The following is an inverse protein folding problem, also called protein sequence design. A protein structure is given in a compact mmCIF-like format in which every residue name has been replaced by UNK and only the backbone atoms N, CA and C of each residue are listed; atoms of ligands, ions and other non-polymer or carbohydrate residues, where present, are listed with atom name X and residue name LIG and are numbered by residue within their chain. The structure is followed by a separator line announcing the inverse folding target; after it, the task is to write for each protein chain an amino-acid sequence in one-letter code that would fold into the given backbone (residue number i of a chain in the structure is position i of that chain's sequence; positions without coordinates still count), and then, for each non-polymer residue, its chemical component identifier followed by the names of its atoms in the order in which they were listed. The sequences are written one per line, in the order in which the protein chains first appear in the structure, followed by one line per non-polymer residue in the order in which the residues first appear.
data_IF_207313903414
#
_entry.id   IF_207313903414
#
_cell.length_a   1.000
_cell.length_b   1.000
_cell.length_c   1.000
_cell.angle_alpha   90.00
_cell.angle_beta   90.00
_cell.angle_gamma   90.00
#
_symmetry.space_group_name_H-M   'P 1'
#
loop_
_entity.id
_entity.type
_entity.pdbx_description
1 polymer ?
#
# COMPACT_ATOMS: atom_id res chain seq x y z
N UNK A 1 -16.47 5.18 24.41
CA UNK A 1 -15.43 5.42 23.60
C UNK A 1 -15.43 3.94 23.37
N UNK A 2 -15.27 3.94 21.92
CA UNK A 2 -15.17 2.68 20.87
C UNK A 2 -14.09 1.90 21.22
N UNK A 3 -13.97 0.48 22.56
CA UNK A 3 -12.85 0.16 22.41
C UNK A 3 -12.27 -0.96 21.38
N UNK A 4 -10.64 -0.85 20.91
CA UNK A 4 -10.54 -1.23 19.85
C UNK A 4 -9.16 -2.32 20.69
N UNK A 5 -9.62 -3.29 20.43
CA UNK A 5 -8.45 -4.35 20.74
C UNK A 5 -6.91 -3.97 20.34
N UNK A 6 -7.08 -3.84 19.08
CA UNK A 6 -5.86 -3.47 17.90
C UNK A 6 -6.17 -2.72 16.64
N UNK A 7 -5.38 -2.17 15.90
CA UNK A 7 -5.25 -1.36 15.05
C UNK A 7 -3.98 -1.43 14.02
N UNK A 8 -3.67 -2.13 13.05
CA UNK A 8 -1.90 -2.06 12.66
C UNK A 8 -1.93 -0.76 12.02
N UNK A 9 -2.85 -0.15 11.35
CA UNK A 9 -2.58 1.59 10.82
C UNK A 9 -1.97 2.60 12.33
N UNK A 10 -2.65 2.47 13.57
CA UNK A 10 -2.81 3.36 14.89
C UNK A 10 -1.12 2.82 15.45
N UNK A 11 -0.18 4.13 14.98
CA UNK A 11 0.81 4.20 15.40
C UNK A 11 1.13 3.44 17.00
N UNK A 12 0.74 3.93 18.03
CA UNK A 12 0.49 3.35 19.50
C UNK A 12 0.34 1.86 19.34
N UNK A 13 -0.36 1.13 18.65
CA UNK A 13 -0.16 -0.14 18.58
C UNK A 13 0.59 -0.98 17.95
N UNK A 14 1.03 -0.61 16.64
CA UNK A 14 2.44 -0.85 15.88
C UNK A 14 3.01 0.05 15.33
N UNK A 15 4.60 -0.05 15.69
CA UNK A 15 5.31 0.96 15.26
C UNK A 15 7.08 0.08 14.74
N UNK A 16 7.08 0.29 13.59
CA UNK A 16 6.92 1.31 13.41
C UNK A 16 6.13 1.48 12.02
N UNK A 17 5.17 0.00 11.93
CA UNK A 17 4.59 -0.25 11.05
C UNK A 17 4.32 -1.57 10.78
N UNK A 18 3.47 -2.18 9.94
CA UNK A 18 3.51 -3.45 9.27
C UNK A 18 4.20 -3.67 7.86
N UNK A 19 5.29 -2.73 7.61
CA UNK A 19 6.07 -2.80 6.56
C UNK A 19 7.73 -2.71 7.31
N UNK A 20 8.56 -3.38 7.20
CA UNK A 20 10.08 -3.41 8.51
C UNK A 20 11.09 -3.93 7.34
N UNK A 21 12.36 -3.26 7.61
CA UNK A 21 13.55 -4.10 7.78
C UNK A 21 13.62 -5.37 8.45
N UNK A 22 14.17 -5.83 7.71
CA UNK A 22 14.88 -7.23 8.70
C UNK A 22 15.57 -6.96 9.59
N UNK A 23 15.45 -7.94 10.95
CA UNK A 23 16.01 -7.15 12.25
C UNK A 23 15.33 -5.40 12.98
N UNK A 24 14.55 -4.99 12.07
CA UNK A 24 14.36 -3.67 12.97
C UNK A 24 13.43 -3.48 13.95
N UNK A 25 13.55 -2.70 14.79
CA UNK A 25 12.67 -2.94 16.19
C UNK A 25 11.90 -2.63 15.94
N UNK A 26 10.68 -3.40 16.70
CA UNK A 26 9.09 -3.01 16.56
C UNK A 26 8.53 -3.11 18.24
N UNK A 27 7.44 -2.19 18.17
CA UNK A 27 6.45 -2.29 19.49
C UNK A 27 5.22 -2.64 18.78
N UNK A 28 4.60 -3.51 19.62
CA UNK A 28 3.36 -4.01 19.75
C UNK A 28 2.51 -3.40 20.82
N UNK A 29 1.11 -3.14 20.35
CA UNK A 29 0.39 -2.86 22.13
C UNK A 29 -1.00 -3.88 21.39
N UNK A 30 -1.66 -4.05 22.83
CA UNK A 30 -3.05 -4.39 22.61
C UNK A 30 -3.69 -4.18 23.81
N UNK A 31 -4.77 -3.71 23.74
CA UNK A 31 -5.64 -2.99 24.83
C UNK A 31 -6.65 -4.26 24.81
N UNK A 32 -6.85 -4.59 26.30
CA UNK A 32 -8.10 -5.19 26.48
C UNK A 32 -8.99 -4.92 28.01
N UNK A 33 -10.22 -4.73 28.18
CA UNK A 33 -11.19 -4.81 28.66
C UNK A 33 -10.71 -5.46 29.92
N UNK A 34 -10.59 -4.84 31.22
CA UNK A 34 -10.48 -5.06 32.47
C UNK A 34 -11.42 -6.65 32.76
N UNK A 35 -12.82 -6.57 32.30
CA UNK A 35 -13.73 -7.54 32.35
C UNK A 35 -13.55 -9.06 31.54
N UNK A 36 -12.25 -8.40 30.83
CA UNK A 36 -11.87 -9.97 30.23
C UNK A 36 -10.44 -10.69 31.49
N UNK A 37 -10.47 -10.17 31.94
CA UNK A 37 -9.60 -10.73 33.23
C UNK A 37 -8.61 -11.28 32.77
N UNK A 38 -7.71 -10.85 31.76
CA UNK A 38 -6.34 -11.42 31.11
C UNK A 38 -5.36 -11.79 31.71
N UNK A 39 -5.02 -12.57 31.82
CA UNK A 39 -3.75 -12.86 32.28
C UNK A 39 -1.99 -13.11 31.54
N UNK A 40 -2.57 -13.32 30.08
CA UNK A 40 -1.16 -13.14 29.58
C UNK A 40 -1.55 -12.84 28.10
N UNK A 41 -0.97 -11.41 27.02
CA UNK A 41 -1.52 -11.70 25.79
C UNK A 41 0.32 -12.49 24.96
N UNK A 42 0.07 -13.36 23.66
CA UNK A 42 0.96 -13.42 22.80
C UNK A 42 0.30 -12.93 21.60
N UNK A 43 1.90 -12.91 20.75
CA UNK A 43 2.38 -12.70 19.58
C UNK A 43 2.48 -14.01 18.44
N UNK A 44 1.37 -14.41 18.13
CA UNK A 44 2.18 -15.47 17.28
C UNK A 44 2.17 -15.10 15.66
N UNK A 45 3.98 -15.15 15.03
CA UNK A 45 4.45 -14.86 14.26
C UNK A 45 4.54 -16.45 13.29
N UNK A 46 4.14 -16.67 11.72
CA UNK A 46 4.05 -17.35 10.76
C UNK A 46 5.06 -17.14 9.86
N UNK A 47 6.02 -17.08 9.57
CA UNK A 47 6.73 -17.25 8.51
C UNK A 47 6.75 -18.06 7.11
N UNK A 48 6.67 -17.46 6.05
CA UNK A 48 5.77 -18.18 4.88
C UNK A 48 6.92 -19.68 5.12
N UNK A 49 7.77 -20.18 5.63
CA UNK A 49 8.48 -21.54 5.56
C UNK A 49 7.54 -22.45 6.64
N UNK A 50 6.32 -21.76 7.25
CA UNK A 50 5.95 -22.75 8.39
C UNK A 50 6.27 -22.32 9.70
N UNK A 51 7.30 -22.20 9.89
CA UNK A 51 7.94 -21.83 10.81
C UNK A 51 7.20 -20.94 12.13
N UNK A 52 6.94 -20.92 13.29
CA UNK A 52 5.85 -20.29 14.50
C UNK A 52 6.72 -19.85 15.30
N UNK A 53 6.97 -18.39 15.48
CA UNK A 53 7.46 -17.82 16.78
C UNK A 53 6.65 -17.24 17.95
N UNK A 54 6.38 -16.72 19.24
CA UNK A 54 5.64 -16.85 20.27
C UNK A 54 6.68 -15.39 20.95
N UNK A 55 5.63 -14.72 20.88
CA UNK A 55 6.42 -13.67 21.53
C UNK A 55 4.98 -13.12 22.84
N UNK A 56 5.62 -13.36 23.87
CA UNK A 56 5.08 -12.94 25.30
C UNK A 56 4.71 -11.23 25.83
N UNK A 57 3.55 -10.48 25.70
CA UNK A 57 4.09 -9.35 26.51
C UNK A 57 4.07 -9.18 27.71
N UNK A 58 4.52 -8.05 28.08
CA UNK A 58 4.20 -7.60 29.24
C UNK A 58 2.82 -6.60 29.72
N UNK A 59 2.69 -6.73 30.67
CA UNK A 59 1.87 -5.64 31.48
C UNK A 59 2.05 -4.55 31.07
N UNK A 60 1.49 -3.57 30.75
CA UNK A 60 2.09 -1.80 30.00
C UNK A 60 1.67 -0.65 31.48
N UNK A 61 0.17 -0.90 31.53
CA UNK A 61 -0.42 0.14 32.40
C UNK A 61 -1.89 -0.66 32.18
N UNK A 62 -2.68 0.14 33.67
CA UNK A 62 -4.25 0.50 33.23
C UNK A 62 -4.01 1.78 32.74
N UNK A 63 -5.04 1.91 32.39
CA UNK A 63 -6.01 3.51 31.48
C UNK A 63 -7.35 3.36 32.05
N UNK A 64 -7.52 4.60 32.98
CA UNK A 64 -9.12 4.70 33.75
C UNK A 64 -9.36 3.18 34.10
N UNK A 65 -10.33 2.57 34.39
CA UNK A 65 -10.79 1.76 35.62
C UNK A 65 -10.98 0.12 34.43
N UNK A 66 -10.98 0.44 32.79
CA UNK A 66 -11.61 -0.64 32.49
C UNK A 66 -10.88 -0.87 31.17
N UNK A 67 -9.65 -0.29 31.13
CA UNK A 67 -8.78 -0.97 30.12
C UNK A 67 -7.33 -1.31 30.55
N UNK A 68 -6.33 -2.12 30.45
CA UNK A 68 -5.79 -2.95 30.42
C UNK A 68 -4.70 -2.70 28.62
N UNK A 69 -3.53 -2.09 29.05
CA UNK A 69 -2.99 -2.00 28.14
C UNK A 69 -1.45 -3.23 28.47
N UNK A 70 -1.24 -3.59 27.46
CA UNK A 70 -0.33 -4.83 27.16
C UNK A 70 1.08 -4.11 26.16
N UNK A 71 2.09 -4.64 26.46
CA UNK A 71 3.33 -4.03 25.43
C UNK A 71 3.94 -5.66 25.14
N UNK A 72 4.32 -5.12 23.87
CA UNK A 72 5.67 -6.12 23.27
C UNK A 72 7.03 -4.87 22.44
N UNK A 73 7.72 -5.45 23.01
CA UNK A 73 8.77 -4.70 22.44
C UNK A 73 9.88 -6.03 21.45
N UNK A 74 10.06 -6.20 20.33
CA UNK A 74 10.56 -7.56 19.60
C UNK A 74 11.34 -6.90 18.62
N UNK A 75 11.87 -7.56 17.71
CA UNK A 75 12.49 -7.26 16.36
C UNK A 75 11.74 -8.23 15.56
N UNK A 76 11.82 -7.45 14.14
CA UNK A 76 11.54 -7.77 13.02
C UNK A 76 11.77 -8.93 12.61
N UNK A 77 11.61 -10.37 12.00
CA UNK A 77 12.42 -11.39 11.54
C UNK A 77 13.67 -10.95 10.57
N UNK A 78 14.88 -11.78 10.32
CA UNK A 78 15.92 -11.62 9.96
C UNK A 78 15.70 -11.83 8.72
N UNK A 79 14.83 -13.07 8.33
CA UNK A 79 14.27 -13.61 6.82
C UNK A 79 13.37 -12.70 6.14
N UNK A 80 13.38 -11.87 4.66
CA UNK A 80 12.92 -11.07 4.59
C UNK A 80 11.54 -11.67 3.62
N UNK A 81 10.52 -11.49 3.73
CA UNK A 81 9.18 -11.99 2.75
C UNK A 81 8.06 -11.67 4.04
N UNK A 82 6.97 -12.47 3.66
CA UNK A 82 5.66 -12.39 3.81
C UNK A 82 5.62 -13.11 5.57
N UNK A 83 5.24 -12.38 6.69
CA UNK A 83 5.04 -13.10 7.87
C UNK A 83 3.33 -12.46 8.08
N UNK A 84 3.05 -13.95 8.36
CA UNK A 84 1.36 -13.32 8.70
C UNK A 84 1.46 -13.68 10.63
N UNK A 85 0.69 -13.01 11.26
CA UNK A 85 0.29 -12.68 12.60
C UNK A 85 -0.72 -12.40 13.39
N UNK A 86 -1.05 -12.73 14.14
CA UNK A 86 -2.54 -12.55 15.11
C UNK A 86 -2.10 -13.00 16.79
N UNK A 87 -2.72 -12.54 17.10
CA UNK A 87 -2.47 -12.90 18.69
C UNK A 87 -3.31 -13.45 19.27
N UNK A 88 -3.19 -13.99 20.33
CA UNK A 88 -3.71 -15.05 21.63
C UNK A 88 -3.91 -14.06 22.98
N UNK A 89 -4.94 -14.43 23.70
CA UNK A 89 -5.18 -13.78 25.33
C UNK A 89 -5.52 -15.25 26.63
N UNK A 90 -5.03 -14.76 27.20
CA UNK A 90 -6.01 -15.93 28.74
C UNK A 90 -5.97 -15.63 29.13
N UNK A 91 -7.84 -16.02 29.25
CA UNK A 91 -8.73 -15.92 30.35
C UNK A 91 -8.97 -16.73 31.25
N UNK A 92 -9.69 -16.58 32.04
CA UNK A 92 -10.36 -17.99 32.97
C UNK A 92 -11.84 -18.54 32.60
N UNK A 93 -11.82 -18.56 31.50
CA UNK A 93 -12.62 -19.08 30.67
C UNK A 93 -12.30 -19.50 29.31
N UNK A 94 -10.87 -19.70 29.10
CA UNK A 94 -9.95 -20.36 28.27
C UNK A 94 -9.20 -19.22 27.00
N UNK A 95 -8.45 -19.33 26.27
CA UNK A 95 -7.78 -18.75 25.27
C UNK A 95 -8.52 -18.12 24.48
N UNK A 96 -8.78 -16.80 24.19
CA UNK A 96 -9.49 -15.91 23.02
C UNK A 96 -8.13 -15.59 21.80
N UNK A 97 -8.50 -15.46 20.45
CA UNK A 97 -7.79 -14.87 19.57
C UNK A 97 -8.30 -13.36 19.44
N UNK A 98 -6.89 -13.03 18.73
CA UNK A 98 -7.48 -11.66 18.45
C UNK A 98 -6.90 -11.82 16.68
N UNK A 99 -8.08 -11.37 15.50
CA UNK A 99 -7.66 -11.88 13.87
C UNK A 99 -8.05 -10.47 13.72
N UNK A 100 -7.33 -10.24 12.37
CA UNK A 100 -7.59 -9.06 11.17
C UNK A 100 -8.91 -9.67 11.02
N UNK A 101 -9.78 -8.24 10.92
CA UNK A 101 -10.84 -7.86 10.05
C UNK A 101 -10.96 -7.14 9.34
N UNK A 102 -11.03 -6.07 8.74
CA UNK A 102 -10.91 -5.17 7.91
C UNK A 102 -10.18 -3.35 8.51
N UNK A 103 -9.30 -2.38 7.52
CA UNK A 103 -8.95 -1.68 7.67
C UNK A 103 -7.84 -1.28 8.37
N UNK A 104 -7.18 -2.20 9.06
CA UNK A 104 -6.28 -2.41 10.09
C UNK A 104 -6.81 -3.04 11.66
N UNK A 105 -8.39 -2.86 11.88
CA UNK A 105 -8.94 -3.18 13.06
C UNK A 105 -8.59 -4.91 13.38
N UNK A 106 -8.79 -4.96 14.70
CA UNK A 106 -9.07 -6.58 15.04
C UNK A 106 -10.37 -6.86 15.48
N UNK A 107 -10.77 -8.00 15.39
CA UNK A 107 -11.78 -8.64 15.54
C UNK A 107 -11.33 -9.72 17.27
N UNK A 108 -11.65 -9.53 17.89
CA UNK A 108 -12.13 -10.78 18.84
C UNK A 108 -12.34 -11.80 18.52
N UNK A 109 -11.70 -13.45 18.30
CA UNK A 109 -12.35 -14.41 18.08
C UNK A 109 -11.32 -14.86 16.43
N UNK A 110 -12.32 -15.43 15.70
CA UNK A 110 -11.77 -16.40 14.39
C UNK A 110 -11.84 -15.11 13.35
N UNK A 111 -10.54 -14.95 12.37
CA UNK A 111 -10.56 -13.88 11.48
C UNK A 111 -9.56 -14.20 10.67
N UNK A 112 -9.07 -13.36 10.27
CA UNK A 112 -8.01 -13.35 8.98
C UNK A 112 -6.52 -13.03 9.84
N UNK A 113 -5.00 -13.08 9.17
CA UNK A 113 -4.23 -13.08 10.21
C UNK A 113 -4.01 -11.71 9.22
N UNK A 114 -3.04 -10.76 10.32
CA UNK A 114 -2.61 -9.72 9.80
C UNK A 114 -1.44 -9.89 9.20
N UNK A 115 -1.08 -9.24 8.08
CA UNK A 115 0.49 -9.26 7.61
C UNK A 115 1.82 -8.35 7.52
N UNK A 116 2.88 -8.73 7.92
CA UNK A 116 3.73 -7.97 8.16
C UNK A 116 4.98 -8.16 6.87
N UNK A 117 5.07 -7.43 6.61
CA UNK A 117 6.50 -7.33 5.27
C UNK A 117 7.42 -6.81 5.60
N UNK A 118 8.53 -7.89 5.76
CA UNK A 118 9.78 -7.73 6.16
C UNK A 118 10.73 -7.33 4.58
N UNK A 119 11.07 -6.20 4.91
CA UNK A 119 12.26 -5.65 3.54
C UNK A 119 13.34 -6.49 4.13
N UNK A 120 14.55 -6.85 2.59
CA UNK A 120 15.43 -6.92 2.68
C UNK A 120 16.03 -5.48 3.38
N UNK A 121 17.79 -5.32 3.07
CA UNK A 121 18.27 -4.02 4.09
C UNK A 121 18.50 -2.83 2.89
N UNK A 122 18.66 -3.45 1.99
CA UNK A 122 18.61 -3.01 0.50
C UNK A 122 17.13 -2.20 0.17
N UNK A 123 15.98 -2.50 0.44
CA UNK A 123 14.72 -2.08 -0.10
C UNK A 123 14.38 -0.86 -0.38
N UNK A 124 15.25 0.44 -0.23
CA UNK A 124 14.81 1.56 0.05
C UNK A 124 13.99 2.52 -1.77
N UNK A 125 13.10 2.78 -1.35
CA UNK A 125 12.17 3.12 -2.56
C UNK A 125 12.76 4.66 -2.74
N UNK A 126 12.78 5.51 -3.94
CA UNK A 126 13.30 6.48 -4.04
C UNK A 126 12.35 7.40 -3.72
N UNK A 127 13.39 8.39 -2.57
CA UNK A 127 12.61 8.91 -1.79
C UNK A 127 11.49 10.12 -2.55
N UNK A 128 12.03 10.57 -3.50
CA UNK A 128 11.34 11.66 -4.58
C UNK A 128 9.99 11.29 -4.68
N UNK A 129 9.79 9.71 -5.17
CA UNK A 129 8.18 9.62 -5.56
C UNK A 129 7.54 9.28 -4.17
N UNK A 130 8.15 9.14 -3.03
CA UNK A 130 7.43 9.11 -1.69
C UNK A 130 6.20 10.14 -1.77
N UNK A 131 5.38 10.10 -1.38
CA UNK A 131 4.50 11.80 -1.37
C UNK A 131 3.83 12.47 -2.57
N UNK A 132 5.46 12.22 -3.64
CA UNK A 132 4.77 12.82 -4.46
C UNK A 132 3.18 12.22 -5.74
N UNK A 133 2.88 13.49 -6.15
CA UNK A 133 2.15 13.13 -7.18
C UNK A 133 2.26 12.91 -8.54
N UNK A 134 2.26 12.01 -9.60
CA UNK A 134 2.35 11.26 -10.47
C UNK A 134 0.94 11.16 -11.55
N UNK A 135 1.29 11.92 -13.13
CA UNK A 135 0.72 12.19 -13.99
C UNK A 135 1.52 11.53 -15.28
N UNK A 136 0.50 10.58 -15.26
CA UNK A 136 0.32 9.95 -16.75
C UNK A 136 0.24 10.72 -17.77
N UNK A 137 0.88 10.51 -19.07
CA UNK A 137 0.46 11.32 -19.90
C UNK A 137 1.20 10.02 -21.46
N UNK A 138 -0.13 10.32 -22.27
CA UNK A 138 0.14 9.47 -23.54
C UNK A 138 0.31 10.52 -24.41
N UNK A 139 1.68 10.57 -24.72
CA UNK A 139 2.35 11.72 -25.58
C UNK A 139 1.54 12.22 -26.79
N UNK A 140 0.68 11.40 -27.58
CA UNK A 140 -0.11 11.75 -28.56
C UNK A 140 -1.50 12.34 -28.38
N UNK A 141 -1.87 12.18 -27.22
CA UNK A 141 -3.29 12.80 -27.05
C UNK A 141 -2.67 13.71 -25.83
N UNK A 142 -1.85 13.93 -25.45
CA UNK A 142 -1.83 15.12 -24.58
C UNK A 142 -2.29 16.66 -24.93
N UNK A 143 -0.56 16.83 -26.05
CA UNK A 143 -0.77 18.37 -26.52
C UNK A 143 0.09 18.07 -27.80
N UNK A 144 -0.49 18.84 -28.59
CA UNK A 144 0.74 19.06 -29.69
C UNK A 144 1.30 20.57 -29.55
N UNK A 145 2.47 20.50 -30.19
CA UNK A 145 3.07 21.64 -30.17
C UNK A 145 2.95 22.23 -31.39
N UNK A 146 2.49 21.32 -32.73
CA UNK A 146 2.60 21.54 -33.97
C UNK A 146 4.21 22.20 -34.59
N UNK A 147 5.32 22.17 -33.85
CA UNK A 147 6.38 21.99 -34.09
C UNK A 147 7.30 20.47 -34.77
N UNK A 148 6.56 19.24 -34.09
CA UNK A 148 6.78 18.36 -34.64
C UNK A 148 6.59 17.48 -36.28
N UNK A 149 7.36 17.47 -37.25
CA UNK A 149 6.24 17.05 -38.16
C UNK A 149 6.06 15.91 -37.93
N UNK A 150 4.83 15.33 -38.65
CA UNK A 150 4.48 14.65 -38.74
C UNK A 150 5.01 13.67 -39.73
N UNK A 151 5.50 12.56 -39.55
CA UNK A 151 5.95 11.44 -40.79
C UNK A 151 5.02 11.51 -42.12
N UNK A 152 5.67 11.87 -42.96
CA UNK A 152 5.12 11.35 -44.46
C UNK A 152 5.64 10.47 -45.01
N UNK A 153 4.28 9.43 -45.48
CA UNK A 153 4.54 8.53 -46.31
C UNK A 153 4.48 7.38 -45.21
N UNK A 154 3.64 7.36 -44.26
CA UNK A 154 3.21 5.67 -43.79
C UNK A 154 2.26 5.74 -44.22
N UNK A 155 2.05 4.20 -44.69
CA UNK A 155 0.64 3.81 -44.75
C UNK A 155 0.32 3.54 -43.70
N UNK A 156 -1.38 3.69 -43.58
CA UNK A 156 -2.45 3.08 -42.25
C UNK A 156 -1.89 4.49 -41.58
N UNK A 157 -1.33 5.21 -41.72
CA UNK A 157 -1.00 6.21 -40.60
C UNK A 157 -2.67 7.96 -41.00
N UNK A 158 -3.20 7.76 -39.74
CA UNK A 158 -4.19 8.89 -40.31
C UNK A 158 -4.07 10.07 -39.10
N UNK A 159 -3.91 11.12 -39.80
CA UNK A 159 -3.52 12.08 -38.93
C UNK A 159 -4.96 13.36 -38.58
N UNK A 160 -5.17 13.35 -37.19
CA UNK A 160 -6.44 14.02 -37.20
C UNK A 160 -6.15 15.69 -37.13
N UNK A 161 -6.60 16.49 -37.95
CA UNK A 161 -6.36 17.48 -38.19
C UNK A 161 -6.99 18.62 -36.69
N UNK A 162 -7.85 17.81 -36.70
CA UNK A 162 -8.69 18.80 -35.01
C UNK A 162 -8.62 18.05 -33.69
N UNK A 163 -8.14 19.09 -33.06
CA UNK A 163 -8.17 18.12 -31.46
C UNK A 163 -9.64 17.59 -30.86
N UNK A 164 -9.77 16.25 -30.27
CA UNK A 164 -10.65 16.09 -29.91
C UNK A 164 -11.90 15.19 -30.50
N UNK A 165 -11.23 14.66 -31.45
CA UNK A 165 -12.19 13.55 -32.92
C UNK A 165 -12.11 12.25 -32.22
N UNK A 166 -12.68 11.69 -32.53
CA UNK A 166 -13.56 10.62 -32.21
C UNK A 166 -12.03 9.52 -33.13
N UNK A 167 -11.29 8.94 -32.23
CA UNK A 167 -10.38 8.26 -32.90
C UNK A 167 -11.19 6.72 -33.14
N UNK A 168 -9.94 6.49 -35.31
CA UNK A 168 -10.46 5.85 -35.88
C UNK A 168 -10.01 4.72 -35.32
N UNK A 169 -10.75 3.14 -34.97
CA UNK A 169 -9.90 2.33 -34.14
C UNK A 169 -10.50 0.76 -34.88
N UNK A 170 -11.79 1.16 -35.45
CA UNK A 170 -12.51 -0.36 -35.71
C UNK A 170 -11.90 -1.22 -36.62
N UNK A 171 -11.83 -2.70 -36.07
CA UNK A 171 -10.96 -3.79 -36.99
C UNK A 171 -12.36 -3.88 -37.91
N UNK A 172 -11.32 -4.53 -39.26
CA UNK A 172 -12.06 -4.82 -40.32
C UNK A 172 -12.69 -5.96 -40.09
N UNK A 173 -13.48 -6.68 -40.84
CA UNK A 173 -14.46 -7.83 -41.19
C UNK A 173 -13.43 -9.12 -40.89
N UNK A 174 -12.22 -9.04 -40.75
CA UNK A 174 -10.88 -10.24 -40.57
C UNK A 174 -10.19 -9.83 -39.18
N UNK A 175 -10.80 -8.60 -38.31
CA UNK A 175 -10.33 -8.12 -36.98
C UNK A 175 -9.53 -7.09 -37.00
N UNK A 176 -8.50 -7.21 -37.92
CA UNK A 176 -7.36 -6.30 -38.51
C UNK A 176 -7.93 -4.93 -38.07
N UNK A 177 -6.70 -4.28 -37.38
CA UNK A 177 -7.01 -2.76 -37.27
C UNK A 177 -6.13 -2.13 -38.36
N UNK A 178 -6.23 -1.80 -39.21
CA UNK A 178 -5.58 -1.09 -40.57
C UNK A 178 -5.08 0.08 -40.96
N UNK A 179 -5.55 0.94 -39.58
CA UNK A 179 -5.34 2.57 -39.55
C UNK A 179 -5.05 2.56 -37.92
N UNK A 180 -3.39 3.34 -38.34
CA UNK A 180 -3.13 3.63 -37.14
C UNK A 180 -3.25 5.76 -36.84
N UNK A 181 -3.61 5.50 -35.28
CA UNK A 181 -4.64 7.30 -35.56
C UNK A 181 -3.81 7.77 -34.53
N UNK A 182 -3.22 9.14 -35.14
CA UNK A 182 -2.30 9.83 -34.75
C UNK A 182 -2.76 11.28 -34.67
N UNK A 183 -2.89 12.10 -33.55
CA UNK A 183 -3.69 13.23 -33.09
C UNK A 183 -1.94 14.58 -33.06
N UNK A 184 -1.16 13.64 -33.43
CA UNK A 184 0.55 14.32 -33.22
C UNK A 184 0.32 14.99 -32.17
N UNK A 185 -0.05 14.32 -31.01
CA UNK A 185 1.01 15.10 -29.26
C UNK A 185 2.25 14.90 -29.53
N UNK A 186 3.00 15.81 -28.85
CA UNK A 186 4.67 16.01 -28.86
C UNK A 186 5.39 16.30 -27.15
N UNK A 187 6.30 15.84 -27.68
CA UNK A 187 7.23 16.02 -26.02
C UNK A 187 7.07 17.75 -25.62
N UNK A 188 7.37 18.79 -27.32
CA UNK A 188 7.31 19.93 -27.08
C UNK A 188 6.05 20.17 -26.26
N UNK A 189 5.17 19.66 -26.51
CA UNK A 189 4.00 20.19 -26.25
C UNK A 189 3.61 19.27 -24.99
N UNK A 190 4.21 19.12 -24.64
CA UNK A 190 4.32 18.47 -23.03
C UNK A 190 5.49 19.45 -22.25
N UNK A 191 6.39 19.90 -22.67
CA UNK A 191 7.65 20.85 -22.35
C UNK A 191 6.73 22.45 -22.28
N UNK A 192 5.68 22.62 -23.54
CA UNK A 192 4.82 23.71 -23.09
C UNK A 192 3.94 23.88 -21.84
N UNK A 193 3.29 22.49 -21.44
CA UNK A 193 2.24 22.79 -20.22
C UNK A 193 2.86 22.00 -19.33
N UNK A 194 4.31 21.98 -18.55
CA UNK A 194 4.98 21.91 -17.75
C UNK A 194 4.04 22.72 -16.68
N UNK A 195 4.58 24.04 -16.34
CA UNK A 195 3.69 24.59 -16.04
C UNK A 195 2.28 24.59 -15.44
N UNK A 196 1.42 24.11 -15.99
CA UNK A 196 -0.01 23.45 -16.25
C UNK A 196 0.06 22.28 -14.98
N UNK A 197 0.92 21.22 -15.62
CA UNK A 197 1.22 20.15 -14.64
C UNK A 197 1.44 20.97 -13.11
N UNK A 198 2.65 21.44 -12.88
CA UNK A 198 3.00 21.97 -11.41
C UNK A 198 2.03 22.59 -11.07
N UNK A 199 0.85 23.29 -11.89
CA UNK A 199 0.05 24.25 -11.08
C UNK A 199 -1.33 23.12 -10.40
N UNK A 200 -1.32 21.76 -10.68
CA UNK A 200 -2.04 20.66 -10.18
C UNK A 200 -0.93 20.07 -9.44
N UNK A 201 -0.08 20.15 -8.95
CA UNK A 201 1.01 20.04 -7.83
C UNK A 201 1.39 18.46 -8.78
N UNK A 202 1.77 17.93 -9.20
CA UNK A 202 2.60 17.05 -10.45
C UNK A 202 3.86 17.47 -10.22
N UNK A 203 4.31 16.05 -9.33
CA UNK A 203 5.91 16.41 -9.23
C UNK A 203 6.78 15.18 -10.24
N UNK A 204 5.81 14.26 -10.71
CA UNK A 204 6.52 13.03 -11.42
C UNK A 204 5.34 12.88 -12.67
N UNK A 205 6.30 13.18 -14.14
CA UNK A 205 5.75 12.45 -15.59
C UNK A 205 5.99 10.81 -15.76
N UNK A 206 4.58 10.21 -16.10
CA UNK A 206 5.25 9.02 -16.92
C UNK A 206 4.58 9.19 -18.03
N UNK A 207 5.29 8.69 -19.06
CA UNK A 207 5.31 8.51 -20.50
C UNK A 207 5.01 7.29 -21.06
#
# INVERSE_FOLDING_TARGET
MHFIPYNSRKKYHLSPGAAVRSGEDMIFRIVLPRSEQCSAVRLILETDGGEREYYSFSWERMQGENEEWWRLETAAPESAGIVWYYFEYDTPWGTKKISFESKGSAVIGEGSRWRLTVCRENCDTPLWLRGGTMYQIFPDRFCRSGKTPLPENKPAAEYHSRWGEEPDWEPDSDGKIEKYDFFGGDLKGIEEKLGYLESLGVTCIYL
#
